data_IF_943767302407
#
_entry.id   IF_943767302407
#
_cell.length_a   1.000
_cell.length_b   1.000
_cell.length_c   1.000
_cell.angle_alpha   90.00
_cell.angle_beta   90.00
_cell.angle_gamma   90.00
#
_symmetry.space_group_name_H-M   'P 1'
#
loop_
_entity.id
_entity.type
_entity.pdbx_description
1 polymer ?
#
# COMPACT_ATOMS: atom_id res chain seq x y z
N UNK A 1 -12.46 -9.97 -16.58
CA UNK A 1 -13.15 -10.56 -17.38
C UNK A 1 -12.95 -10.92 -18.23
N UNK A 2 -11.64 -10.91 -18.92
CA UNK A 2 -10.70 -11.45 -20.34
C UNK A 2 -10.44 -12.96 -19.80
N UNK A 3 -9.92 -13.21 -18.67
CA UNK A 3 -9.70 -14.46 -18.18
C UNK A 3 -11.19 -15.27 -18.09
N UNK A 4 -12.45 -14.92 -18.09
CA UNK A 4 -13.71 -15.45 -17.83
C UNK A 4 -13.90 -15.64 -19.30
N UNK A 5 -13.97 -14.70 -20.31
CA UNK A 5 -14.29 -14.64 -21.48
C UNK A 5 -13.41 -16.16 -22.63
N UNK A 6 -11.83 -16.47 -22.64
CA UNK A 6 -11.38 -16.87 -22.35
C UNK A 6 -11.68 -18.45 -21.94
N UNK A 7 -12.40 -18.74 -20.59
CA UNK A 7 -12.65 -20.08 -20.16
C UNK A 7 -14.19 -20.27 -20.68
N UNK A 8 -14.93 -19.33 -21.49
CA UNK A 8 -16.15 -19.10 -21.99
C UNK A 8 -15.75 -19.74 -24.01
N UNK A 9 -14.71 -20.07 -24.23
CA UNK A 9 -14.10 -20.07 -25.42
C UNK A 9 -14.13 -18.94 -26.60
N UNK A 10 -14.86 -17.43 -25.75
CA UNK A 10 -14.45 -16.37 -26.58
C UNK A 10 -13.69 -16.14 -26.69
N UNK A 11 -12.54 -15.95 -27.88
CA UNK A 11 -11.43 -15.01 -28.35
C UNK A 11 -11.33 -13.99 -28.39
N UNK A 12 -11.27 -13.08 -26.97
CA UNK A 12 -11.04 -11.96 -27.40
C UNK A 12 -9.60 -11.47 -26.57
N UNK A 13 -9.54 -9.98 -27.25
CA UNK A 13 -8.11 -9.13 -26.85
C UNK A 13 -8.21 -8.95 -25.49
N UNK A 14 -7.05 -9.08 -24.41
CA UNK A 14 -7.14 -8.26 -23.41
C UNK A 14 -7.25 -6.61 -23.37
N UNK A 15 -6.35 -6.18 -24.82
CA UNK A 15 -6.85 -4.65 -24.56
C UNK A 15 -8.20 -3.84 -25.28
N UNK A 16 -9.25 -5.46 -25.24
CA UNK A 16 -10.45 -4.74 -25.58
C UNK A 16 -11.01 -4.97 -24.39
N UNK A 17 -10.78 -5.82 -23.07
CA UNK A 17 -11.99 -6.42 -22.43
C UNK A 17 -11.33 -4.71 -21.31
N UNK A 18 -9.92 -4.34 -20.92
CA UNK A 18 -9.40 -3.58 -20.20
C UNK A 18 -10.16 -2.14 -20.13
N UNK A 19 -10.48 -1.22 -21.56
CA UNK A 19 -11.21 0.01 -21.48
C UNK A 19 -12.74 -0.16 -21.01
N UNK A 20 -13.55 -1.39 -21.50
CA UNK A 20 -14.68 -1.97 -20.73
C UNK A 20 -15.14 -2.05 -19.91
N UNK A 21 -13.93 -3.16 -19.02
CA UNK A 21 -13.79 -2.89 -17.28
C UNK A 21 -13.50 -1.97 -16.39
N UNK A 22 -12.80 -0.83 -17.49
CA UNK A 22 -13.05 0.53 -16.56
C UNK A 22 -13.71 1.39 -16.99
N UNK A 23 -14.63 1.53 -17.83
CA UNK A 23 -15.79 2.26 -17.78
C UNK A 23 -16.72 2.14 -16.76
N UNK A 24 -16.85 0.59 -16.70
CA UNK A 24 -17.92 -0.45 -15.86
C UNK A 24 -17.63 0.25 -15.04
N UNK A 25 -16.30 0.28 -14.18
CA UNK A 25 -15.94 -0.07 -13.26
C UNK A 25 -16.02 -1.18 -12.50
N UNK A 26 -15.84 -2.27 -13.42
CA UNK A 26 -15.56 -3.79 -12.75
C UNK A 26 -14.32 -4.37 -12.33
N UNK A 27 -14.17 -4.40 -11.31
CA UNK A 27 -12.74 -4.88 -10.87
C UNK A 27 -13.12 -6.33 -11.26
N UNK A 28 -11.67 -7.41 -11.19
CA UNK A 28 -11.05 -8.93 -11.32
C UNK A 28 -11.57 -9.27 -9.58
N UNK A 29 -12.48 -10.17 -9.40
CA UNK A 29 -12.14 -10.88 -8.55
C UNK A 29 -10.64 -11.61 -8.18
N UNK A 30 -9.67 -11.31 -6.96
CA UNK A 30 -8.55 -11.76 -6.54
C UNK A 30 -9.07 -12.39 -5.41
N UNK A 31 -8.40 -13.68 -5.46
CA UNK A 31 -8.36 -15.06 -4.38
C UNK A 31 -7.22 -14.66 -3.26
N UNK A 32 -6.97 -13.65 -3.25
CA UNK A 32 -5.96 -13.15 -1.64
C UNK A 32 -7.22 -12.39 -1.26
N UNK A 33 -7.45 -13.05 0.38
CA UNK A 33 -7.66 -12.40 0.94
C UNK A 33 -6.50 -11.31 1.92
N UNK A 34 -6.55 -10.01 2.33
CA UNK A 34 -5.70 -9.23 2.81
C UNK A 34 -5.58 -9.22 4.02
N UNK A 35 -4.54 -10.81 4.26
CA UNK A 35 -4.45 -11.04 6.26
C UNK A 35 -3.35 -10.43 6.92
N UNK A 36 -4.59 -9.90 8.08
CA UNK A 36 -3.98 -8.45 8.60
C UNK A 36 -3.43 -9.55 9.97
N UNK A 37 -2.23 -9.38 9.95
CA UNK A 37 -1.07 -10.08 10.94
C UNK A 37 -0.98 -9.24 12.13
N UNK A 38 -1.16 -7.95 12.21
CA UNK A 38 -0.92 -7.01 13.36
C UNK A 38 -1.45 -5.42 12.83
N UNK A 39 -2.83 -5.25 14.10
CA UNK A 39 -3.10 -4.05 14.34
C UNK A 39 -2.46 -3.08 15.65
N UNK A 40 -1.93 -1.89 14.67
CA UNK A 40 -1.59 -0.81 16.01
C UNK A 40 -2.04 -0.56 17.11
N UNK A 41 -2.08 -1.08 18.14
CA UNK A 41 -2.62 -0.48 19.52
C UNK A 41 -2.23 0.99 19.93
N UNK A 42 -3.33 1.75 19.77
CA UNK A 42 -3.00 3.35 19.54
C UNK A 42 -2.56 3.66 21.36
N UNK A 43 -2.73 2.89 22.13
CA UNK A 43 -2.91 3.10 23.29
C UNK A 43 -1.56 2.46 24.46
N UNK A 44 -0.94 1.58 23.21
CA UNK A 44 0.59 0.91 23.36
C UNK A 44 1.57 1.75 23.32
N UNK A 45 2.15 1.70 24.71
CA UNK A 45 3.15 2.25 24.62
C UNK A 45 4.55 2.45 24.12
N UNK A 46 4.74 3.58 23.36
CA UNK A 46 5.69 3.63 22.38
C UNK A 46 7.23 3.11 22.48
N UNK A 47 7.67 2.37 21.81
CA UNK A 47 9.01 1.74 22.06
C UNK A 47 10.03 2.97 22.49
N UNK A 48 11.00 2.27 23.78
CA UNK A 48 12.04 3.82 23.98
C UNK A 48 12.74 3.76 22.57
N UNK A 49 13.54 5.03 22.95
CA UNK A 49 14.59 5.47 21.83
C UNK A 49 15.69 4.32 22.41
N UNK A 50 15.89 2.98 22.03
CA UNK A 50 17.23 2.67 22.40
C UNK A 50 18.46 3.24 21.83
N UNK A 51 18.29 4.21 20.41
CA UNK A 51 19.71 4.46 19.73
C UNK A 51 20.17 5.67 20.92
N UNK A 52 19.11 6.73 21.44
CA UNK A 52 19.91 7.90 22.09
C UNK A 52 19.75 9.00 21.27
N UNK A 53 19.42 9.38 20.94
CA UNK A 53 19.23 10.41 19.50
C UNK A 53 19.19 11.46 20.30
N UNK A 54 20.43 12.74 20.04
CA UNK A 54 20.61 13.55 20.53
C UNK A 54 20.74 15.10 19.20
N UNK A 55 19.45 15.71 19.18
CA UNK A 55 19.39 16.85 18.38
C UNK A 55 19.61 17.56 18.54
N UNK A 56 20.64 18.21 19.20
CA UNK A 56 20.63 19.52 19.51
C UNK A 56 22.36 19.96 19.17
N UNK A 57 22.38 21.41 17.85
CA UNK A 57 22.95 21.67 17.51
C UNK A 57 23.16 23.23 18.34
N UNK A 58 24.27 23.86 17.91
CA UNK A 58 24.60 25.71 17.78
C UNK A 58 24.52 26.55 17.08
N UNK A 59 23.90 26.24 15.90
CA UNK A 59 23.85 27.29 14.36
C UNK A 59 23.03 25.94 13.54
N UNK A 60 22.46 27.05 12.97
CA UNK A 60 20.94 26.48 11.56
C UNK A 60 21.98 25.89 10.95
N UNK A 61 21.56 24.79 9.89
CA UNK A 61 22.19 23.97 9.17
C UNK A 61 23.32 22.75 9.87
N UNK A 62 23.70 22.97 10.87
CA UNK A 62 24.38 22.16 11.45
C UNK A 62 24.33 20.82 11.18
N UNK A 63 22.77 20.37 11.77
CA UNK A 63 22.40 18.78 11.41
C UNK A 63 21.00 18.79 10.55
N UNK A 64 21.08 17.96 9.61
CA UNK A 64 19.45 17.37 9.11
C UNK A 64 18.77 16.15 9.25
N UNK A 65 17.59 16.36 9.72
CA UNK A 65 17.22 14.67 10.61
C UNK A 65 16.08 14.35 9.22
N UNK A 66 15.94 13.34 8.90
CA UNK A 66 15.19 12.43 8.20
C UNK A 66 14.18 11.64 8.59
N UNK A 67 12.95 11.70 9.07
CA UNK A 67 12.06 10.50 9.91
C UNK A 67 11.35 10.17 8.78
N UNK A 68 10.59 8.60 8.90
CA UNK A 68 9.66 8.19 7.94
C UNK A 68 8.57 7.53 8.43
N UNK A 69 7.39 8.48 8.39
CA UNK A 69 5.75 7.55 8.90
C UNK A 69 5.93 6.92 7.80
N UNK A 70 5.85 5.63 8.68
CA UNK A 70 5.21 4.50 8.49
C UNK A 70 3.40 4.94 7.79
N UNK A 71 2.94 5.21 6.31
CA UNK A 71 1.48 5.72 6.76
C UNK A 71 0.47 4.04 6.42
N UNK A 72 -0.17 4.33 6.68
CA UNK A 72 -0.90 3.26 6.43
C UNK A 72 -1.38 3.86 4.68
N UNK A 73 -1.94 2.75 3.24
CA UNK A 73 -2.23 3.15 2.29
C UNK A 73 -3.93 2.45 2.61
N UNK A 74 -4.94 3.45 1.84
CA UNK A 74 -6.25 3.35 2.18
C UNK A 74 -6.67 1.72 2.27
#
# INVERSE_FOLDING_TARGET
MWTHLRRQGIPVARCTVEPLMRTNSWRGVTRTRRVRTTERDPAAERAPDLVGRRFRVSRPDALHVADFKCRRPP
#
